data_IF_428565774743
#
_entry.id   IF_428565774743
#
_cell.length_a   1.000
_cell.length_b   1.000
_cell.length_c   1.000
_cell.angle_alpha   90.00
_cell.angle_beta   90.00
_cell.angle_gamma   90.00
#
_symmetry.space_group_name_H-M   'P 1'
#
loop_
_entity.id
_entity.type
_entity.pdbx_description
1 polymer ?
#
# COMPACT_ATOMS: atom_id res chain seq x y z
N UNK A 1 -20.70 -49.82 17.66
CA UNK A 1 -20.29 -49.63 15.67
C UNK A 1 -20.22 -48.02 15.39
N UNK A 2 -19.33 -47.11 14.95
CA UNK A 2 -19.11 -45.91 14.79
C UNK A 2 -20.19 -45.44 13.48
N UNK A 3 -21.08 -44.53 13.59
CA UNK A 3 -21.47 -44.03 12.64
C UNK A 3 -20.98 -42.64 11.79
N UNK A 4 -20.51 -42.94 10.93
CA UNK A 4 -20.12 -41.97 9.83
C UNK A 4 -21.06 -41.38 8.93
N UNK A 5 -21.28 -40.00 9.24
CA UNK A 5 -21.74 -39.20 8.47
C UNK A 5 -20.86 -38.22 7.23
N UNK A 6 -21.70 -38.28 6.17
CA UNK A 6 -20.65 -37.69 5.15
C UNK A 6 -21.67 -36.96 4.56
N UNK A 7 -21.31 -35.34 4.44
CA UNK A 7 -21.62 -34.15 3.73
C UNK A 7 -21.23 -34.40 2.41
N UNK A 8 -22.68 -33.40 1.13
CA UNK A 8 -22.46 -33.57 -0.06
C UNK A 8 -21.14 -33.05 -0.20
N UNK A 9 -21.07 -33.66 -1.37
CA UNK A 9 -19.51 -33.51 -1.82
C UNK A 9 -19.42 -33.40 -3.41
N UNK A 10 -18.46 -32.83 -4.18
CA UNK A 10 -18.62 -32.33 -5.49
C UNK A 10 -16.95 -32.18 -6.06
N UNK A 11 -16.82 -31.90 -6.97
CA UNK A 11 -15.66 -31.30 -7.57
C UNK A 11 -15.78 -29.72 -8.03
N UNK A 12 -14.69 -29.15 -8.09
CA UNK A 12 -14.94 -27.70 -8.36
C UNK A 12 -15.48 -27.31 -9.76
N UNK A 13 -15.62 -27.97 -10.64
CA UNK A 13 -16.39 -28.08 -11.41
C UNK A 13 -18.00 -27.76 -11.18
N UNK A 14 -17.90 -29.00 -10.38
CA UNK A 14 -19.94 -29.11 -10.10
C UNK A 14 -20.17 -28.15 -9.65
N UNK A 15 -19.42 -27.59 -8.14
CA UNK A 15 -20.12 -26.62 -7.49
C UNK A 15 -20.09 -25.36 -8.04
N UNK A 16 -19.32 -24.78 -9.57
CA UNK A 16 -19.75 -23.82 -10.14
C UNK A 16 -21.11 -23.46 -10.38
N UNK A 17 -21.50 -24.66 -10.71
CA UNK A 17 -23.27 -24.87 -10.98
C UNK A 17 -23.97 -25.08 -9.89
N UNK A 18 -23.74 -25.25 -8.39
CA UNK A 18 -24.05 -25.78 -7.36
C UNK A 18 -24.79 -24.72 -6.52
N UNK A 19 -25.79 -24.22 -6.26
CA UNK A 19 -26.58 -23.08 -5.34
C UNK A 19 -27.11 -24.54 -4.14
N UNK A 20 -26.01 -24.17 -3.10
CA UNK A 20 -26.23 -24.66 -1.75
C UNK A 20 -27.33 -23.92 -0.83
N UNK A 21 -28.41 -24.43 -0.31
CA UNK A 21 -29.02 -24.08 1.09
C UNK A 21 -28.26 -23.06 1.45
N UNK A 22 -29.14 -22.32 2.61
CA UNK A 22 -28.17 -21.16 3.31
C UNK A 22 -27.75 -21.67 4.23
N UNK A 23 -26.94 -21.45 4.77
CA UNK A 23 -25.26 -22.86 6.05
C UNK A 23 -25.55 -24.17 5.55
N UNK A 24 -25.70 -24.53 3.94
CA UNK A 24 -25.44 -25.74 3.42
C UNK A 24 -23.89 -25.74 3.50
N UNK A 25 -23.13 -26.58 3.94
CA UNK A 25 -21.47 -27.24 4.25
C UNK A 25 -21.47 -28.08 3.29
N UNK A 26 -20.70 -28.44 2.09
CA UNK A 26 -20.63 -29.06 1.50
C UNK A 26 -18.55 -29.72 1.48
N UNK A 27 -18.46 -30.48 0.20
CA UNK A 27 -17.08 -30.95 0.40
C UNK A 27 -16.27 -30.57 -1.23
N UNK A 28 -15.48 -29.99 -1.25
CA UNK A 28 -14.90 -29.83 -2.77
C UNK A 28 -13.85 -30.76 -3.10
N UNK A 29 -14.15 -31.67 -3.38
CA UNK A 29 -12.93 -32.72 -3.69
C UNK A 29 -12.12 -32.48 -4.68
N UNK A 30 -12.09 -31.61 -5.18
CA UNK A 30 -10.74 -31.13 -6.24
C UNK A 30 -9.85 -30.58 -5.26
N UNK A 31 -10.22 -29.36 -4.54
CA UNK A 31 -9.27 -28.41 -3.47
C UNK A 31 -9.02 -29.26 -2.54
N UNK A 32 -9.86 -29.73 -1.81
CA UNK A 32 -9.57 -31.03 -0.76
C UNK A 32 -10.13 -29.75 0.55
N UNK A 33 -11.40 -28.86 0.64
CA UNK A 33 -12.08 -28.02 0.83
C UNK A 33 -12.99 -27.73 1.27
N UNK A 34 -13.49 -27.10 2.05
CA UNK A 34 -14.95 -27.10 2.92
C UNK A 34 -15.23 -25.41 2.18
N UNK A 35 -16.74 -25.70 1.42
CA UNK A 35 -17.74 -24.63 0.91
C UNK A 35 -18.63 -24.53 1.93
N UNK A 36 -18.94 -23.17 2.41
CA UNK A 36 -20.25 -22.55 3.01
C UNK A 36 -21.50 -21.89 1.76
N UNK A 37 -22.74 -22.19 1.96
CA UNK A 37 -23.26 -21.70 1.14
C UNK A 37 -24.54 -21.04 1.87
N UNK A 38 -25.10 -19.71 0.93
CA UNK A 38 -25.54 -18.80 1.20
C UNK A 38 -27.22 -18.92 0.64
N UNK A 39 -27.11 -19.76 0.00
CA UNK A 39 -28.60 -19.89 -0.41
C UNK A 39 -28.77 -19.40 -2.06
N UNK A 40 -27.51 -18.11 -2.44
CA UNK A 40 -27.97 -17.23 -3.86
C UNK A 40 -26.47 -17.77 -4.58
N UNK A 41 -25.86 -17.48 -3.89
CA UNK A 41 -24.26 -17.76 -4.88
C UNK A 41 -23.68 -19.08 -5.12
N UNK A 42 -23.81 -19.28 -6.55
CA UNK A 42 -23.28 -20.47 -6.89
C UNK A 42 -21.69 -20.94 -6.40
N UNK A 43 -21.77 -22.21 -6.38
CA UNK A 43 -20.44 -22.70 -5.95
C UNK A 43 -20.32 -22.40 -4.45
N UNK A 44 -21.24 -21.21 -3.79
CA UNK A 44 -20.72 -21.15 -2.07
C UNK A 44 -19.30 -20.44 -1.94
N UNK A 45 -19.11 -19.85 -0.99
CA UNK A 45 -17.35 -19.45 -0.15
C UNK A 45 -16.57 -20.75 0.23
N UNK A 46 -15.95 -20.78 -0.80
CA UNK A 46 -14.32 -21.82 0.16
C UNK A 46 -14.12 -21.65 1.06
N UNK A 47 -14.15 -22.04 1.77
CA UNK A 47 -12.50 -22.21 3.27
C UNK A 47 -11.44 -21.98 2.37
N UNK A 48 -10.49 -20.69 3.52
CA UNK A 48 -9.57 -21.08 3.63
C UNK A 48 -8.65 -22.44 4.24
N UNK A 49 -7.29 -22.95 3.48
CA UNK A 49 -6.86 -23.61 4.20
C UNK A 49 -5.98 -23.06 5.52
N UNK A 50 -5.01 -23.87 6.41
CA UNK A 50 -4.61 -23.64 7.05
C UNK A 50 -2.92 -23.19 6.40
N UNK A 51 -2.58 -24.09 5.21
CA UNK A 51 -1.34 -23.22 4.68
C UNK A 51 -1.63 -22.10 4.07
N UNK A 52 -2.71 -21.80 3.70
CA UNK A 52 -3.07 -20.44 2.44
C UNK A 52 -3.23 -19.32 3.80
N UNK A 53 -2.99 -19.88 5.13
CA UNK A 53 -3.20 -18.50 6.19
C UNK A 53 -1.80 -17.92 6.53
N UNK A 54 -1.55 -16.60 6.95
CA UNK A 54 -0.23 -16.23 7.09
C UNK A 54 0.25 -17.30 8.37
N UNK A 55 1.49 -17.62 8.46
CA UNK A 55 1.65 -17.90 9.72
C UNK A 55 1.24 -17.28 11.22
N UNK A 56 1.06 -18.09 12.45
CA UNK A 56 1.01 -17.36 13.30
C UNK A 56 1.71 -16.56 13.75
N UNK A 57 1.05 -14.99 13.89
CA UNK A 57 2.29 -14.32 14.34
C UNK A 57 3.03 -13.15 13.11
N UNK A 58 2.54 -13.65 11.71
CA UNK A 58 3.54 -13.23 10.44
C UNK A 58 2.45 -11.55 10.77
N UNK A 59 3.45 -10.84 10.67
CA UNK A 59 3.26 -9.41 10.24
C UNK A 59 2.59 -9.70 8.91
N UNK A 60 1.51 -8.96 8.76
CA UNK A 60 0.77 -9.00 6.85
C UNK A 60 -0.21 -7.48 6.57
N UNK A 61 -0.34 -7.51 5.46
CA UNK A 61 -0.93 -5.90 5.12
C UNK A 61 -2.24 -5.78 5.18
N UNK A 62 -3.22 -5.24 6.15
CA UNK A 62 -4.27 -5.31 6.46
C UNK A 62 -5.45 -4.22 5.73
N UNK A 63 -4.11 -2.93 5.43
CA UNK A 63 -4.59 -1.92 4.32
C UNK A 63 -3.87 -1.33 3.12
N UNK A 64 -4.05 -1.02 1.83
CA UNK A 64 -3.16 -0.69 1.20
C UNK A 64 -4.16 0.41 0.38
N UNK A 65 -3.07 1.01 -0.48
CA UNK A 65 -3.45 1.79 -1.37
C UNK A 65 -2.85 2.14 -2.82
N UNK A 66 -2.67 1.80 -4.08
CA UNK A 66 -2.18 1.79 -4.94
C UNK A 66 -2.03 2.96 -5.01
N UNK A 67 -0.83 3.48 -6.20
CA UNK A 67 -0.53 4.97 -6.42
C UNK A 67 -1.12 4.92 -7.47
N UNK A 68 -1.88 6.10 -8.03
CA UNK A 68 -2.98 6.60 -9.51
C UNK A 68 -2.78 7.58 -9.41
N UNK A 69 -2.83 8.80 -10.72
CA UNK A 69 -3.00 9.69 -11.09
C UNK A 69 -3.83 10.38 -10.04
N UNK A 70 -5.67 10.18 -9.73
CA UNK A 70 -6.40 10.45 -8.75
C UNK A 70 -5.82 10.91 -7.16
N UNK A 71 -5.17 10.03 -6.92
CA UNK A 71 -4.12 9.98 -5.70
C UNK A 71 -2.98 10.81 -5.43
N UNK A 72 -2.58 11.48 -6.54
CA UNK A 72 -1.53 12.16 -7.09
C UNK A 72 -0.03 11.55 -6.59
N UNK A 73 -0.43 9.65 -7.37
CA UNK A 73 -0.10 9.07 -7.07
C UNK A 73 0.96 8.43 -5.22
N UNK A 74 0.30 8.61 -4.50
CA UNK A 74 0.37 8.55 -3.42
C UNK A 74 0.09 6.94 -2.71
N UNK A 75 1.25 6.53 -1.90
CA UNK A 75 0.78 4.85 -1.76
C UNK A 75 0.84 4.28 -0.57
N UNK A 76 0.14 3.66 0.27
CA UNK A 76 1.04 3.05 1.65
C UNK A 76 0.29 1.51 1.43
N UNK A 77 1.17 0.94 2.60
CA UNK A 77 0.79 -0.19 3.33
C UNK A 77 0.93 -0.07 4.88
N UNK A 78 -0.14 -0.43 5.14
CA UNK A 78 -0.74 -0.85 6.75
C UNK A 78 -0.74 -2.54 6.98
N UNK A 79 0.64 -2.86 8.37
CA UNK A 79 0.34 -4.56 8.68
C UNK A 79 -0.19 -4.41 9.57
N UNK A 80 -0.46 -5.09 10.24
CA UNK A 80 -1.36 -5.81 11.26
C UNK A 80 -0.31 -5.57 12.59
N UNK A 81 0.90 -5.23 12.70
CA UNK A 81 1.07 -4.55 13.83
C UNK A 81 1.42 -3.22 14.17
N UNK A 82 0.85 -2.62 13.00
CA UNK A 82 0.73 -1.25 12.80
C UNK A 82 1.77 -0.12 12.62
N UNK A 83 2.86 -1.11 11.88
CA UNK A 83 3.73 -0.72 11.37
C UNK A 83 3.11 -0.09 9.43
N UNK A 84 3.22 0.83 9.05
CA UNK A 84 3.20 1.38 7.85
C UNK A 84 4.48 1.85 6.79
N UNK A 85 4.32 1.80 5.98
CA UNK A 85 4.80 2.24 4.50
C UNK A 85 4.16 3.07 4.08
N UNK A 86 4.63 4.21 3.40
CA UNK A 86 3.80 4.75 2.57
C UNK A 86 4.55 6.56 1.72
N UNK A 87 4.31 6.57 0.51
CA UNK A 87 5.05 7.30 -0.03
C UNK A 87 4.38 8.17 -1.23
N UNK A 88 4.80 8.48 -2.19
CA UNK A 88 4.46 9.22 -3.50
C UNK A 88 5.04 10.10 -4.14
N UNK A 89 4.83 10.92 -4.71
CA UNK A 89 5.44 11.59 -6.29
C UNK A 89 5.50 13.31 -5.46
N UNK A 90 6.56 14.17 -5.82
CA UNK A 90 5.95 15.96 -6.02
C UNK A 90 6.26 16.13 -7.12
N UNK A 91 5.56 16.47 -8.18
CA UNK A 91 5.73 16.69 -9.55
C UNK A 91 5.81 18.27 -10.07
N UNK A 92 5.09 19.08 -8.75
CA UNK A 92 4.68 19.87 -9.51
C UNK A 92 5.64 21.51 -8.64
N UNK A 93 7.48 21.13 -8.86
CA UNK A 93 7.73 22.34 -8.38
C UNK A 93 8.37 23.24 -9.15
N UNK A 94 8.25 24.21 -8.74
CA UNK A 94 9.10 25.39 -9.57
C UNK A 94 10.28 25.24 -9.69
N UNK A 95 10.85 26.02 -11.00
CA UNK A 95 12.13 26.13 -11.34
C UNK A 95 12.80 27.09 -9.86
N UNK A 96 13.83 26.51 -9.68
CA UNK A 96 14.61 27.20 -8.83
C UNK A 96 15.82 27.86 -9.04
N UNK A 97 15.55 29.29 -8.99
CA UNK A 97 16.82 29.95 -8.82
C UNK A 97 18.23 29.97 -8.34
N UNK A 98 19.69 30.29 -8.77
CA UNK A 98 20.34 30.32 -7.75
C UNK A 98 20.37 30.94 -6.84
N UNK A 99 20.94 30.00 -5.74
CA UNK A 99 20.96 30.69 -3.83
C UNK A 99 19.26 30.26 -4.12
N UNK A 100 18.37 30.01 -4.19
CA UNK A 100 16.84 29.89 -3.90
C UNK A 100 16.83 28.26 -3.72
N UNK A 101 15.65 28.13 -2.71
CA UNK A 101 14.71 27.03 -2.55
C UNK A 101 13.59 27.12 -2.41
N UNK A 102 12.63 26.55 -2.46
CA UNK A 102 11.54 26.11 -2.63
C UNK A 102 11.01 24.71 -1.63
N UNK A 103 9.86 25.02 -0.93
CA UNK A 103 9.42 23.61 0.07
C UNK A 103 7.51 23.81 -0.21
N UNK A 104 7.92 22.38 0.19
CA UNK A 104 6.01 22.28 0.26
C UNK A 104 5.66 21.22 1.57
N UNK A 105 4.42 21.36 1.89
CA UNK A 105 3.94 20.32 2.72
C UNK A 105 3.43 19.21 2.25
N UNK A 106 3.91 17.71 2.14
CA UNK A 106 2.81 16.90 1.87
C UNK A 106 2.04 16.18 3.06
N UNK A 107 0.62 15.95 2.82
CA UNK A 107 -0.23 15.10 3.88
C UNK A 107 0.05 13.71 3.95
N UNK A 108 0.35 12.58 5.16
CA UNK A 108 0.74 11.51 4.75
C UNK A 108 -0.67 11.09 4.71
N UNK A 109 -0.64 9.68 3.53
CA UNK A 109 -2.50 9.15 3.49
C UNK A 109 -2.40 8.42 4.80
N UNK A 110 -1.33 8.01 5.75
CA UNK A 110 -2.10 7.18 6.63
C UNK A 110 -0.75 8.66 8.22
N UNK A 111 -2.02 8.75 9.09
CA UNK A 111 -1.10 9.77 10.32
C UNK A 111 -0.33 8.42 10.91
N UNK A 112 0.76 8.96 11.15
CA UNK A 112 2.37 8.24 12.00
C UNK A 112 1.62 8.30 13.69
N UNK A 113 1.90 7.65 14.59
CA UNK A 113 1.77 7.70 15.95
C UNK A 113 2.16 8.65 16.98
N UNK A 114 4.00 8.93 16.52
CA UNK A 114 4.59 10.46 16.64
C UNK A 114 5.06 10.81 15.57
N UNK A 115 6.22 11.70 16.04
CA UNK A 115 7.57 12.30 14.68
C UNK A 115 7.98 11.36 14.58
N UNK A 116 8.29 10.37 15.60
CA UNK A 116 9.76 9.35 15.18
C UNK A 116 9.61 8.18 14.34
N UNK A 117 9.49 8.78 13.01
CA UNK A 117 9.64 7.87 11.56
C UNK A 117 10.83 8.11 10.81
N UNK A 118 11.00 7.13 10.07
CA UNK A 118 11.54 7.08 8.85
C UNK A 118 11.13 8.00 7.86
N UNK A 119 11.93 9.10 7.44
CA UNK A 119 11.75 9.98 5.63
C UNK A 119 12.73 10.00 5.05
N UNK A 120 12.47 9.87 3.94
CA UNK A 120 12.83 9.49 2.83
C UNK A 120 12.86 10.49 1.52
N UNK A 121 13.89 11.01 1.00
CA UNK A 121 13.00 11.73 -0.34
C UNK A 121 14.50 11.87 -1.53
N UNK A 122 14.03 11.14 -2.64
CA UNK A 122 15.20 11.59 -3.73
C UNK A 122 14.94 12.16 -4.84
N UNK A 123 15.70 12.93 -5.74
CA UNK A 123 15.47 13.40 -6.87
C UNK A 123 15.49 12.48 -8.17
N UNK A 124 14.60 12.17 -8.61
CA UNK A 124 14.37 11.49 -9.97
C UNK A 124 14.49 12.52 -11.26
N UNK A 125 15.79 12.41 -11.51
CA UNK A 125 16.01 13.52 -12.54
C UNK A 125 15.22 12.97 -14.02
N UNK A 126 14.96 14.04 -14.77
CA UNK A 126 14.34 13.86 -16.43
C UNK A 126 14.85 14.53 -17.23
N UNK A 127 16.20 15.52 -16.97
CA UNK A 127 16.81 16.37 -17.68
C UNK A 127 17.86 16.11 -17.73
N UNK A 128 18.98 16.84 -18.30
CA UNK A 128 20.57 16.42 -18.50
C UNK A 128 21.52 17.28 -17.66
N UNK A 129 20.62 17.49 -16.04
CA UNK A 129 21.98 18.17 -15.55
C UNK A 129 21.15 18.50 -13.98
N UNK A 130 21.34 17.87 -13.16
CA UNK A 130 20.68 18.42 -11.45
C UNK A 130 22.19 18.72 -10.80
N UNK A 131 23.16 18.93 -11.43
CA UNK A 131 24.09 19.41 -10.28
C UNK A 131 24.05 20.70 -9.41
N UNK A 132 24.07 20.73 -8.00
CA UNK A 132 23.69 21.60 -7.21
C UNK A 132 22.59 21.96 -6.63
N UNK A 133 21.47 21.10 -7.06
CA UNK A 133 20.70 21.03 -5.81
C UNK A 133 20.75 20.04 -4.75
N UNK A 134 20.39 20.35 -3.43
CA UNK A 134 19.81 19.57 -2.44
C UNK A 134 18.55 19.20 -2.17
N UNK A 135 18.11 18.11 -1.54
CA UNK A 135 16.76 17.38 -0.97
C UNK A 135 16.70 17.64 0.44
N UNK A 136 16.16 17.76 1.01
CA UNK A 136 15.38 17.87 2.76
C UNK A 136 14.42 17.58 2.99
N UNK A 137 14.49 16.49 3.82
CA UNK A 137 12.93 16.36 4.63
C UNK A 137 13.46 17.25 6.14
N UNK A 138 12.71 18.69 6.46
CA UNK A 138 13.17 19.56 7.21
C UNK A 138 12.59 19.79 8.31
N UNK A 139 11.03 19.53 7.95
CA UNK A 139 9.72 19.54 9.30
C UNK A 139 8.95 18.94 8.71
N UNK A 140 8.42 17.76 9.84
CA UNK A 140 7.54 16.77 9.83
C UNK A 140 6.85 16.79 10.97
N UNK A 141 5.08 16.53 11.25
CA UNK A 141 4.35 16.06 12.16
C UNK A 141 4.51 14.32 12.34
N UNK A 142 3.19 14.23 12.84
CA UNK A 142 2.60 12.72 12.76
C UNK A 142 1.84 12.70 11.31
N UNK A 143 1.17 13.43 10.83
CA UNK A 143 0.30 13.64 9.67
C UNK A 143 0.83 14.21 8.51
N UNK A 144 2.12 15.07 8.21
CA UNK A 144 3.08 15.30 6.96
C UNK A 144 4.49 15.28 7.01
N UNK A 145 4.56 15.38 5.89
CA UNK A 145 5.93 16.28 6.03
C UNK A 145 6.35 17.35 5.16
N UNK A 146 7.81 18.21 5.36
CA UNK A 146 8.23 19.25 4.41
C UNK A 146 8.96 18.60 3.77
N UNK A 147 9.14 18.58 2.19
CA UNK A 147 10.12 19.09 1.29
C UNK A 147 10.73 19.97 0.77
N UNK A 148 11.92 20.06 0.96
CA UNK A 148 13.04 21.03 0.66
C UNK A 148 13.77 21.07 -0.70
N UNK A 149 13.53 21.86 -1.99
CA UNK A 149 14.71 21.65 -3.07
C UNK A 149 15.49 23.16 -2.70
N UNK A 150 16.76 23.41 -2.90
CA UNK A 150 17.76 23.87 -2.76
C UNK A 150 18.51 23.73 -4.25
N UNK A 151 18.77 24.95 -4.57
CA UNK A 151 19.56 25.52 -5.59
C UNK A 151 20.86 25.71 -5.16
N UNK A 152 22.12 25.42 -5.10
CA UNK A 152 23.54 25.67 -4.54
C UNK A 152 24.18 26.13 -5.53
N UNK A 153 23.87 26.49 -6.82
CA UNK A 153 24.52 27.13 -7.57
C UNK A 153 24.77 28.50 -7.47
N UNK A 154 26.16 29.33 -7.77
CA UNK A 154 26.27 30.17 -8.03
C UNK A 154 25.82 30.81 -8.79
N UNK A 155 25.45 30.59 -9.92
CA UNK A 155 25.14 31.14 -11.11
C UNK A 155 24.13 29.87 -12.15
N UNK A 156 23.23 30.34 -13.00
CA UNK A 156 22.21 29.39 -13.41
C UNK A 156 21.06 29.37 -12.68
N UNK A 157 19.83 29.11 -13.71
CA UNK A 157 18.32 28.79 -12.85
C UNK A 157 18.14 27.44 -13.52
N UNK A 158 17.44 26.42 -12.75
CA UNK A 158 17.06 25.13 -12.80
C UNK A 158 15.29 25.34 -13.34
N UNK A 159 15.65 25.69 -14.64
CA UNK A 159 14.08 25.46 -15.57
C UNK A 159 13.29 24.39 -15.78
N UNK A 160 14.06 23.36 -15.72
CA UNK A 160 13.50 21.63 -15.53
C UNK A 160 12.90 20.92 -13.84
N UNK A 161 11.61 21.30 -14.60
CA UNK A 161 10.41 19.95 -13.13
C UNK A 161 10.78 18.77 -13.22
N UNK A 162 11.90 18.09 -12.09
CA UNK A 162 12.23 16.90 -11.77
C UNK A 162 11.00 16.13 -10.52
N UNK A 163 10.84 14.89 -10.50
CA UNK A 163 10.32 14.48 -10.08
C UNK A 163 10.95 13.84 -8.78
N UNK A 164 10.19 14.41 -7.57
CA UNK A 164 10.91 13.93 -6.00
C UNK A 164 9.93 12.86 -5.72
N UNK A 165 10.39 11.76 -5.51
CA UNK A 165 9.79 10.92 -4.44
C UNK A 165 9.76 11.05 -3.05
N UNK A 166 9.06 10.47 -2.39
CA UNK A 166 9.45 10.24 -1.02
C UNK A 166 8.24 9.40 -0.45
N UNK A 167 8.58 8.75 1.04
CA UNK A 167 8.56 7.57 1.95
C UNK A 167 8.90 7.89 2.69
N UNK A 168 7.91 7.72 3.62
CA UNK A 168 7.94 7.67 5.32
C UNK A 168 7.54 6.15 5.70
N UNK A 169 8.01 5.63 6.75
CA UNK A 169 8.17 4.24 7.77
C UNK A 169 7.97 4.63 8.61
N UNK A 170 6.79 3.77 9.74
CA UNK A 170 6.48 3.87 11.14
C UNK A 170 5.59 3.06 11.89
N UNK A 171 5.73 3.39 12.81
CA UNK A 171 3.76 2.81 13.23
C UNK A 171 2.55 3.89 13.05
N UNK A 172 1.48 3.43 12.69
CA UNK A 172 0.37 4.60 12.36
C UNK A 172 -0.08 5.04 13.96
N UNK A 173 -1.07 5.83 13.61
CA UNK A 173 -2.06 6.45 15.02
C UNK A 173 -2.75 5.53 15.43
#
# INVERSE_FOLDING_TARGET
>A
MSRQIQIRRGSATEHQNFTGAIGEITMDTTNNTLRVHDGETAGGTMLARKSELPPAGADYVIASQNPTAENNYTWYRKYKSGWVEQGGIWRNWNPVNAGAGQSTVITLPVTMSDKNYAAHVSLNSIGPSYAGLSLAVTQYTSGSIALNVWNFQVAGNYTDTGIISWSVSGYAA
#
